data_IF_761410987662
#
_entry.id   IF_761410987662
#
_cell.length_a   1.000
_cell.length_b   1.000
_cell.length_c   1.000
_cell.angle_alpha   90.00
_cell.angle_beta   90.00
_cell.angle_gamma   90.00
#
_symmetry.space_group_name_H-M   'P 1'
#
loop_
_entity.id
_entity.type
_entity.pdbx_description
1 polymer ?
#
# COMPACT_ATOMS: atom_id res chain seq x y z
N UNK A 1 43.17 5.78 -17.85
CA UNK A 1 41.49 6.33 -17.89
C UNK A 1 40.62 5.87 -17.94
N UNK A 2 40.13 4.98 -16.87
CA UNK A 2 39.43 3.93 -16.67
C UNK A 2 38.48 4.40 -15.43
N UNK A 3 37.76 5.10 -15.08
CA UNK A 3 36.80 5.12 -13.74
C UNK A 3 35.89 5.68 -14.29
N UNK A 4 34.72 4.79 -15.21
CA UNK A 4 33.37 5.76 -15.70
C UNK A 4 32.17 4.74 -16.09
N UNK A 5 32.37 3.34 -15.21
CA UNK A 5 31.70 1.96 -15.45
C UNK A 5 31.20 1.68 -13.79
N UNK A 6 31.74 2.34 -12.76
CA UNK A 6 31.18 2.14 -11.47
C UNK A 6 30.02 3.06 -10.75
N UNK A 7 30.25 4.27 -11.20
CA UNK A 7 28.96 5.15 -11.27
C UNK A 7 27.40 4.59 -11.33
N UNK A 8 27.65 4.59 -12.74
CA UNK A 8 26.22 3.87 -13.47
C UNK A 8 25.17 3.05 -12.44
N UNK A 9 26.37 1.50 -12.14
CA UNK A 9 25.50 0.64 -11.33
C UNK A 9 25.37 1.27 -9.97
N UNK A 10 25.99 2.11 -9.28
CA UNK A 10 25.37 2.40 -7.80
C UNK A 10 24.52 3.45 -7.93
N UNK A 11 24.39 4.91 -8.66
CA UNK A 11 23.07 5.03 -9.10
C UNK A 11 21.64 4.48 -9.14
N UNK A 12 22.07 3.41 -9.79
CA UNK A 12 20.74 2.50 -10.12
C UNK A 12 20.27 1.32 -9.30
N UNK A 13 21.19 0.87 -8.05
CA UNK A 13 20.84 0.24 -6.98
C UNK A 13 19.81 1.37 -6.44
N UNK A 14 20.87 2.11 -5.85
CA UNK A 14 20.37 3.63 -5.06
C UNK A 14 18.87 3.67 -5.27
N UNK A 15 18.21 4.02 -6.62
CA UNK A 15 17.30 4.12 -6.87
C UNK A 15 16.13 3.11 -6.51
N UNK A 16 16.65 1.52 -7.12
CA UNK A 16 16.23 0.81 -6.70
C UNK A 16 15.75 0.58 -5.49
N UNK A 17 16.72 0.72 -4.18
CA UNK A 17 16.38 0.76 -2.75
C UNK A 17 15.24 1.83 -2.69
N UNK A 18 15.09 2.91 -3.35
CA UNK A 18 14.23 4.33 -3.45
C UNK A 18 13.19 3.74 -3.09
N UNK A 19 13.25 3.10 -4.44
CA UNK A 19 11.64 2.49 -4.79
C UNK A 19 11.11 1.48 -4.19
N UNK A 20 11.86 0.33 -3.62
CA UNK A 20 11.39 -0.74 -2.48
C UNK A 20 11.35 -0.10 -1.37
N UNK A 21 11.65 1.04 -0.65
CA UNK A 21 11.30 1.71 0.26
C UNK A 21 9.75 2.10 -0.02
N UNK A 22 9.95 2.74 -0.94
CA UNK A 22 8.43 3.89 -1.43
C UNK A 22 7.31 2.77 -1.42
N UNK A 23 7.87 1.88 -1.84
CA UNK A 23 6.28 0.58 -2.13
C UNK A 23 6.30 0.18 -0.85
N UNK A 24 6.98 -0.14 0.08
CA UNK A 24 6.89 -0.59 1.44
C UNK A 24 5.74 0.52 2.56
N UNK A 25 6.39 1.72 2.22
CA UNK A 25 6.21 2.95 3.06
C UNK A 25 4.61 3.78 2.35
N UNK A 26 3.96 3.25 1.17
CA UNK A 26 2.50 3.87 1.05
C UNK A 26 2.03 3.88 2.23
N UNK A 27 1.04 5.02 2.41
CA UNK A 27 0.34 5.13 3.81
C UNK A 27 -0.98 6.22 3.29
N UNK A 28 -1.71 6.20 3.88
CA UNK A 28 -3.29 6.68 3.50
C UNK A 28 -3.24 7.64 4.02
N UNK A 29 -2.10 8.18 5.18
CA UNK A 29 -1.68 9.58 5.49
C UNK A 29 -0.96 10.81 4.06
N UNK A 30 -0.67 9.89 3.31
CA UNK A 30 -0.27 10.27 2.47
C UNK A 30 -1.02 11.22 1.69
N UNK A 31 -2.49 10.57 1.28
CA UNK A 31 -3.68 11.36 0.36
C UNK A 31 -3.30 12.32 0.07
N UNK A 32 -3.15 13.67 1.15
CA UNK A 32 -3.64 15.13 0.51
C UNK A 32 -2.65 15.46 0.10
N UNK A 33 -1.02 15.68 0.11
CA UNK A 33 -0.08 15.28 -0.46
C UNK A 33 -0.09 14.98 -1.54
N UNK A 34 0.01 13.30 -1.82
CA UNK A 34 -0.24 12.80 -3.11
C UNK A 34 -1.25 13.29 -4.14
N UNK A 35 -2.57 13.59 -3.78
CA UNK A 35 -3.05 14.51 -4.36
C UNK A 35 -3.05 15.83 -4.59
N UNK A 36 -2.54 16.84 -4.02
CA UNK A 36 -2.15 18.11 -3.92
C UNK A 36 -0.87 18.01 -5.26
N UNK A 37 0.28 17.36 -5.04
CA UNK A 37 1.16 17.56 -5.75
C UNK A 37 1.75 17.22 -7.66
N UNK A 38 1.07 18.25 -8.40
CA UNK A 38 1.26 18.01 -9.70
C UNK A 38 2.53 17.69 -10.73
N UNK A 39 3.24 17.94 -9.77
CA UNK A 39 4.56 17.68 -10.43
C UNK A 39 5.47 16.69 -9.84
N UNK A 40 4.72 15.73 -9.02
CA UNK A 40 5.56 14.52 -8.50
C UNK A 40 4.40 13.30 -9.24
N UNK A 41 4.00 13.67 -10.08
CA UNK A 41 2.94 12.35 -10.50
C UNK A 41 3.66 11.16 -11.01
N UNK A 42 4.57 11.28 -12.01
CA UNK A 42 4.49 9.85 -12.86
C UNK A 42 5.66 9.02 -12.06
N UNK A 43 6.18 9.37 -11.35
CA UNK A 43 7.68 8.56 -10.28
C UNK A 43 6.26 8.19 -9.51
N UNK A 44 5.78 9.12 -8.73
CA UNK A 44 4.49 8.42 -7.45
C UNK A 44 3.54 7.50 -7.78
N UNK A 45 3.03 7.76 -9.03
CA UNK A 45 2.01 6.90 -9.53
C UNK A 45 2.83 5.38 -10.02
N UNK A 46 3.83 5.21 -10.58
CA UNK A 46 4.72 4.02 -11.01
C UNK A 46 5.15 3.84 -9.94
N UNK A 47 5.69 4.19 -8.57
CA UNK A 47 5.36 3.13 -7.53
C UNK A 47 4.91 2.99 -6.78
N UNK A 48 2.98 4.23 -7.37
CA UNK A 48 1.89 3.18 -6.31
C UNK A 48 1.80 1.87 -7.23
N UNK A 49 1.60 2.20 -8.60
CA UNK A 49 1.06 0.88 -9.62
C UNK A 49 2.25 -0.46 -9.06
N UNK A 50 3.58 -0.30 -9.01
CA UNK A 50 4.03 -1.01 -8.39
C UNK A 50 4.17 -1.57 -7.06
N UNK A 51 3.34 -0.60 -5.93
CA UNK A 51 2.84 -1.47 -4.95
C UNK A 51 2.05 -2.21 -4.87
N UNK A 52 0.84 -1.48 -6.05
CA UNK A 52 -0.41 -2.71 -6.11
C UNK A 52 -0.28 -4.31 -6.63
N UNK A 53 0.63 -3.85 -7.49
CA UNK A 53 1.11 -5.01 -8.05
C UNK A 53 1.85 -5.96 -6.45
N UNK A 54 2.83 -5.65 -6.69
CA UNK A 54 4.04 -6.64 -5.31
C UNK A 54 2.55 -6.81 -4.09
N UNK A 55 1.96 -6.08 -3.57
CA UNK A 55 1.03 -6.82 -2.40
C UNK A 55 -0.34 -7.17 -3.04
N UNK A 56 -0.94 -7.01 -4.74
CA UNK A 56 -1.62 -8.56 -4.81
C UNK A 56 -1.17 -9.54 -4.96
N UNK A 57 0.26 -9.64 -5.92
CA UNK A 57 1.04 -10.83 -5.29
C UNK A 57 1.12 -11.37 -4.39
N UNK A 58 1.81 -10.74 -3.36
CA UNK A 58 2.03 -11.14 -2.23
C UNK A 58 0.82 -11.64 -1.11
N UNK A 59 -0.39 -11.36 -1.64
CA UNK A 59 -1.85 -11.70 -1.22
C UNK A 59 -2.49 -12.95 -1.70
N UNK A 60 -1.69 -12.97 -2.97
CA UNK A 60 -2.31 -14.47 -3.76
C UNK A 60 -1.07 -15.33 -3.18
N UNK A 61 0.25 -15.48 -2.88
CA UNK A 61 0.93 -16.33 -2.58
C UNK A 61 0.26 -16.74 -0.96
N UNK A 62 -0.07 -15.92 -0.35
CA UNK A 62 -0.22 -16.18 0.83
C UNK A 62 -1.49 -17.08 1.27
N UNK A 63 -2.31 -16.64 0.17
CA UNK A 63 -3.70 -17.12 -0.32
C UNK A 63 -3.94 -18.76 -0.25
N UNK A 64 -2.33 -18.59 -1.12
CA UNK A 64 -2.55 -20.42 -1.88
C UNK A 64 -2.01 -21.38 -0.61
N UNK A 65 -1.81 -20.97 0.65
CA UNK A 65 -1.03 -21.62 1.57
C UNK A 65 -2.63 -22.04 2.43
N UNK A 66 -2.87 -23.09 2.62
CA UNK A 66 -3.83 -24.10 3.44
C UNK A 66 -4.28 -23.23 4.85
N UNK A 67 -5.36 -22.85 5.42
CA UNK A 67 -5.50 -22.13 6.30
C UNK A 67 -4.43 -21.09 7.01
N UNK A 68 -4.32 -20.27 5.95
CA UNK A 68 -3.70 -18.64 5.69
C UNK A 68 -4.16 -18.12 6.44
N UNK A 69 -5.55 -17.68 6.79
CA UNK A 69 -6.56 -16.60 7.76
C UNK A 69 -6.21 -17.24 9.16
N UNK A 70 -5.61 -18.30 9.75
CA UNK A 70 -5.24 -19.07 11.04
C UNK A 70 -3.88 -18.88 11.28
N UNK A 71 -3.12 -19.67 10.48
CA UNK A 71 -1.87 -19.54 10.44
C UNK A 71 -0.78 -17.91 10.67
N UNK A 72 -1.21 -17.61 9.69
CA UNK A 72 -0.55 -16.18 8.71
C UNK A 72 -1.59 -15.28 8.99
N UNK A 73 -2.28 -15.38 10.04
CA UNK A 73 -3.33 -13.53 10.41
C UNK A 73 -2.56 -12.47 10.38
N UNK A 74 -1.24 -12.26 11.20
CA UNK A 74 -0.25 -10.89 11.60
C UNK A 74 0.12 -10.68 9.63
N UNK A 75 0.51 -11.47 8.94
CA UNK A 75 1.40 -11.58 7.36
C UNK A 75 -0.01 -10.99 6.78
N UNK A 76 -0.82 -11.66 6.68
CA UNK A 76 -2.42 -11.18 5.83
C UNK A 76 -3.02 -9.80 6.33
N UNK A 77 -2.94 -9.53 7.95
CA UNK A 77 -3.53 -8.49 8.49
C UNK A 77 -2.33 -6.99 7.80
N UNK A 78 -0.80 -7.38 7.37
CA UNK A 78 -0.09 -6.30 7.17
C UNK A 78 -0.24 -6.09 5.15
N UNK A 79 -0.77 -7.35 4.85
CA UNK A 79 -0.91 -7.12 3.46
C UNK A 79 -2.11 -6.38 2.97
N UNK A 80 -3.51 -6.81 3.51
CA UNK A 80 -4.70 -6.10 3.37
C UNK A 80 -4.38 -4.45 3.95
N UNK A 81 -4.04 -4.28 4.93
CA UNK A 81 -3.31 -2.78 5.76
C UNK A 81 -2.70 -2.35 4.48
N UNK A 82 -1.61 -2.60 3.71
CA UNK A 82 -0.93 -1.94 2.50
C UNK A 82 -1.81 -2.02 1.68
N UNK A 83 -2.47 -3.08 0.80
CA UNK A 83 -3.42 -2.93 0.07
C UNK A 83 -4.76 -1.70 0.46
N UNK A 84 -5.14 -1.89 1.75
CA UNK A 84 -6.19 -0.37 1.31
C UNK A 84 -5.35 0.53 1.01
N UNK A 85 -3.93 1.24 1.67
CA UNK A 85 -3.17 2.56 1.93
C UNK A 85 -3.27 2.81 -0.12
N UNK A 86 -2.66 1.65 -0.61
CA UNK A 86 -2.58 2.03 -2.32
C UNK A 86 -3.81 1.71 -3.22
N UNK A 87 -4.64 1.10 -2.47
CA UNK A 87 -6.15 1.09 -3.43
C UNK A 87 -6.30 2.89 -2.60
N UNK A 88 -6.57 2.87 -1.70
CA UNK A 88 -7.18 4.57 -1.97
C UNK A 88 -5.97 5.96 -2.51
N UNK A 89 -4.89 5.46 -2.43
CA UNK A 89 -3.90 6.51 -3.02
C UNK A 89 -4.47 6.65 -4.64
N UNK A 90 -4.54 5.27 -4.93
CA UNK A 90 -5.40 4.86 -6.04
C UNK A 90 -6.63 5.28 -6.69
N UNK A 91 -7.10 6.04 -5.65
CA UNK A 91 -8.70 5.91 -5.54
C UNK A 91 -9.90 5.03 -6.07
N UNK A 92 -9.32 3.84 -5.70
CA UNK A 92 -10.21 2.71 -5.71
C UNK A 92 -10.55 2.46 -4.40
N UNK A 93 -11.87 2.99 -3.96
CA UNK A 93 -12.29 3.36 -2.65
C UNK A 93 -13.15 1.92 -2.40
N UNK A 94 -13.47 1.09 -3.41
CA UNK A 94 -13.79 0.09 -3.30
C UNK A 94 -12.98 -1.10 -2.80
N UNK A 95 -12.11 -1.06 -3.95
CA UNK A 95 -11.19 -1.94 -3.17
C UNK A 95 -10.20 -1.87 -1.40
N UNK A 96 -10.19 -0.15 -1.77
CA UNK A 96 -9.61 0.36 -0.17
C UNK A 96 -10.52 -0.30 0.74
N UNK A 97 -11.83 0.00 0.88
CA UNK A 97 -12.48 0.01 2.00
C UNK A 97 -12.71 -1.87 1.96
N UNK A 98 -13.05 -2.42 1.29
CA UNK A 98 -12.94 -4.12 1.33
C UNK A 98 -11.73 -4.64 1.78
N UNK A 99 -10.33 -4.09 1.50
CA UNK A 99 -9.10 -4.33 2.32
C UNK A 99 -9.17 -4.00 3.72
N UNK A 100 -9.12 -2.78 3.71
CA UNK A 100 -9.04 -2.00 5.12
C UNK A 100 -9.92 -2.77 6.38
N UNK A 101 -11.29 -3.51 5.78
CA UNK A 101 -12.63 -4.40 6.38
C UNK A 101 -12.35 -5.30 6.80
N UNK A 102 -11.10 -6.27 5.74
CA UNK A 102 -10.73 -7.67 5.52
C UNK A 102 -9.12 -7.68 7.08
N UNK A 103 -8.61 -6.49 7.00
CA UNK A 103 -7.67 -6.44 7.60
C UNK A 103 -8.08 -6.33 9.22
N UNK A 104 -9.24 -5.67 9.57
CA UNK A 104 -9.64 -4.97 10.61
C UNK A 104 -10.39 -6.86 10.84
N UNK A 105 -11.57 -7.35 10.24
CA UNK A 105 -11.66 -8.55 10.78
C UNK A 105 -10.34 -9.67 11.24
N UNK A 106 -9.92 -9.71 10.29
CA UNK A 106 -8.05 -10.30 10.74
C UNK A 106 -7.50 -10.02 12.15
N UNK A 107 -7.28 -8.58 12.43
CA UNK A 107 -6.55 -8.52 14.00
C UNK A 107 -7.35 -8.51 14.87
N UNK A 108 -8.89 -8.48 14.85
CA UNK A 108 -9.88 -8.39 15.84
C UNK A 108 -9.29 -7.29 16.82
N UNK A 109 -9.01 -7.94 18.10
CA UNK A 109 -8.91 -7.12 19.10
C UNK A 109 -7.51 -6.31 19.19
N UNK A 110 -6.10 -6.76 18.43
CA UNK A 110 -5.45 -6.35 18.01
C UNK A 110 -4.91 -4.96 16.78
N UNK A 111 -6.53 -4.80 16.38
CA UNK A 111 -7.30 -3.73 15.49
C UNK A 111 -7.06 -2.41 15.66
N UNK A 112 -6.57 -0.87 15.11
CA UNK A 112 -4.61 -1.21 15.29
C UNK A 112 -3.92 -0.63 16.04
N UNK A 113 -3.18 -0.83 15.58
CA UNK A 113 -1.53 -0.50 15.88
C UNK A 113 -1.41 0.94 15.21
N UNK A 114 -1.48 1.17 14.05
CA UNK A 114 -1.27 2.15 13.47
C UNK A 114 -2.32 3.06 12.90
N UNK A 115 -2.29 4.28 13.33
CA UNK A 115 -3.46 5.26 13.18
C UNK A 115 -3.82 5.22 11.49
N UNK A 116 -2.68 5.61 10.76
CA UNK A 116 -2.78 5.57 9.31
C UNK A 116 -4.32 4.33 8.49
N UNK A 117 -4.02 2.92 9.43
CA UNK A 117 -4.98 2.15 8.99
C UNK A 117 -6.41 2.60 9.56
N UNK A 118 -6.97 3.42 10.65
CA UNK A 118 -7.81 4.48 11.00
C UNK A 118 -8.14 4.84 10.02
N UNK A 119 -7.40 6.24 9.83
CA UNK A 119 -7.94 6.99 8.97
C UNK A 119 -7.76 6.60 7.44
N UNK A 120 -7.69 5.99 7.10
CA UNK A 120 -7.73 5.18 5.55
C UNK A 120 -8.92 4.57 5.39
N UNK A 121 -9.44 3.75 6.43
CA UNK A 121 -11.16 3.29 6.59
C UNK A 121 -12.26 4.45 6.60
N UNK A 122 -11.89 4.90 7.81
CA UNK A 122 -12.57 6.19 8.16
C UNK A 122 -12.81 7.12 7.39
N UNK A 123 -11.73 7.54 6.10
CA UNK A 123 -11.91 8.21 4.88
C UNK A 123 -12.46 7.67 4.07
N UNK A 124 -12.95 6.13 3.87
CA UNK A 124 -12.86 5.14 3.16
C UNK A 124 -14.61 5.01 2.82
N UNK A 125 -14.93 5.38 4.50
CA UNK A 125 -16.36 5.24 4.89
C UNK A 125 -17.21 6.82 4.44
N UNK A 126 -16.20 7.98 4.79
CA UNK A 126 -16.90 9.24 4.77
C UNK A 126 -16.94 9.33 3.24
N UNK A 127 -16.41 8.78 2.10
CA UNK A 127 -16.17 9.16 0.15
C UNK A 127 -17.97 8.30 -0.21
N UNK A 128 -17.93 7.15 0.67
CA UNK A 128 -19.27 6.22 0.59
C UNK A 128 -20.69 7.21 1.17
N UNK A 129 -20.42 7.49 2.46
CA UNK A 129 -21.10 8.55 2.89
C UNK A 129 -21.54 9.77 2.71
N UNK A 130 -20.94 10.40 1.46
CA UNK A 130 -20.72 11.76 0.65
C UNK A 130 -21.40 11.45 -0.41
N UNK A 131 -20.99 10.11 -1.21
CA UNK A 131 -21.47 9.05 -2.24
C UNK A 131 -23.20 8.95 -1.78
N UNK A 132 -24.46 9.48 -1.84
CA UNK A 132 -25.64 8.58 -2.00
C UNK A 132 -25.98 8.95 -3.34
N UNK A 133 -26.44 7.90 -4.29
CA UNK A 133 -27.24 8.61 -5.45
C UNK A 133 -28.34 9.43 -5.55
#
# INVERSE_FOLDING_TARGET
MSDASGGGSELMQHRQIELERRIENFSSLDYTEFHASSRRHVREKSALFKALCHFEDELVEELDHPDAEQENTEKLTRVYTHLGHVHLLALDWIKALSAYQKAYKLAGSAFPKDESCLYGLGLSYFHFRLYKP
#
